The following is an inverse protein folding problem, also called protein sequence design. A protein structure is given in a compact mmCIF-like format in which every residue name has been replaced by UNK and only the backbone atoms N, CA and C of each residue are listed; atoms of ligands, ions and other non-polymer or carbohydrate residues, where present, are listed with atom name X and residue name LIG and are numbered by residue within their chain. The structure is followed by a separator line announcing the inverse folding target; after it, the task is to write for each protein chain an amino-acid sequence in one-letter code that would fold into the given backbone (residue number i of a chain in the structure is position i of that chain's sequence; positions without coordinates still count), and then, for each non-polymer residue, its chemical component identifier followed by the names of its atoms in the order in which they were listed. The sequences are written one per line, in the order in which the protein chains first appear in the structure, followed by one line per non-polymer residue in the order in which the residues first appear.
data_IF_416731738090
#
_entry.id   IF_416731738090
#
_cell.length_a   1.000
_cell.length_b   1.000
_cell.length_c   1.000
_cell.angle_alpha   90.00
_cell.angle_beta   90.00
_cell.angle_gamma   90.00
#
_symmetry.space_group_name_H-M   'P 1'
#
loop_
_entity.id
_entity.type
_entity.pdbx_description
1 polymer ?
#
# COMPACT_ATOMS: atom_id res chain seq x y z
N UNK A 1 0.01 -0.07 -12.18
CA UNK A 1 -0.65 -0.47 -10.94
C UNK A 1 0.86 -0.17 -10.22
N UNK A 2 0.57 0.58 -8.82
CA UNK A 2 1.83 0.50 -7.63
C UNK A 2 0.79 0.85 -6.01
N UNK A 3 1.79 -0.28 -5.67
CA UNK A 3 1.18 -1.06 -4.45
C UNK A 3 2.11 -0.13 -3.11
N UNK A 4 1.70 -0.01 -1.98
CA UNK A 4 1.82 0.65 -1.29
C UNK A 4 2.95 -0.87 -0.84
N UNK A 5 3.12 -0.96 1.22
CA UNK A 5 4.33 -2.02 1.58
C UNK A 5 3.13 -2.08 2.45
N UNK A 6 3.50 -1.49 3.91
CA UNK A 6 2.91 -2.14 5.07
C UNK A 6 1.67 -2.05 5.26
N UNK A 7 1.20 -3.48 5.63
CA UNK A 7 -0.21 -3.63 5.73
C UNK A 7 -1.18 -3.35 4.20
N UNK A 8 -0.09 -3.22 3.40
CA UNK A 8 -0.88 -3.64 2.08
C UNK A 8 0.34 -5.05 1.34
N UNK A 9 1.21 -5.16 1.39
CA UNK A 9 2.17 -6.46 0.52
C UNK A 9 2.32 -7.31 2.19
N UNK A 10 2.78 -6.26 2.78
CA UNK A 10 3.57 -6.92 4.11
C UNK A 10 2.37 -6.64 5.52
N UNK A 11 2.69 -8.16 6.12
CA UNK A 11 2.10 -7.82 7.65
C UNK A 11 2.90 -7.48 8.30
N UNK A 12 2.89 -6.28 8.78
CA UNK A 12 3.49 -5.79 10.14
C UNK A 12 3.57 -6.43 11.56
N UNK A 13 2.77 -7.48 11.69
CA UNK A 13 2.43 -8.01 12.93
C UNK A 13 3.67 -8.33 13.37
N UNK A 14 5.10 -8.63 13.06
CA UNK A 14 5.87 -9.14 13.90
C UNK A 14 6.96 -7.70 13.95
N UNK A 15 7.01 -6.81 13.31
CA UNK A 15 7.49 -5.78 13.66
C UNK A 15 6.84 -5.00 14.29
N UNK A 16 5.53 -4.58 14.66
CA UNK A 16 4.97 -4.38 16.11
C UNK A 16 5.01 -5.18 17.13
N UNK A 17 5.09 -6.19 17.33
CA UNK A 17 5.77 -7.34 18.05
C UNK A 17 6.90 -7.07 18.75
N UNK A 18 7.80 -6.94 17.70
CA UNK A 18 8.96 -6.67 17.88
C UNK A 18 9.51 -5.29 18.94
N UNK A 19 8.40 -4.20 18.33
CA UNK A 19 9.09 -2.81 19.35
C UNK A 19 8.05 -3.07 20.44
N UNK A 20 7.20 -3.88 20.44
CA UNK A 20 6.25 -3.83 21.65
C UNK A 20 7.46 -4.51 22.79
N UNK A 21 8.01 -5.49 22.57
CA UNK A 21 8.81 -6.19 23.32
C UNK A 21 10.35 -5.18 23.85
N UNK A 22 10.57 -4.44 23.35
CA UNK A 22 11.69 -3.57 23.15
C UNK A 22 11.18 -1.96 24.23
N UNK A 23 9.88 -1.75 24.01
CA UNK A 23 9.47 -1.15 24.60
C UNK A 23 8.93 -1.62 26.34
N UNK A 24 8.95 -2.97 26.34
CA UNK A 24 8.38 -3.78 28.00
C UNK A 24 6.73 -3.79 27.62
N UNK A 25 6.24 -3.34 26.74
CA UNK A 25 4.83 -3.11 26.44
C UNK A 25 4.46 -4.45 26.02
N UNK A 26 3.06 -5.51 26.16
CA UNK A 26 2.62 -6.43 25.43
C UNK A 26 2.56 -6.03 24.13
N UNK A 27 2.29 -7.02 22.84
CA UNK A 27 2.18 -6.34 21.66
C UNK A 27 0.24 -5.32 21.55
N UNK A 28 -0.51 -5.85 22.49
CA UNK A 28 -1.70 -6.25 22.75
C UNK A 28 -1.98 -4.52 23.46
N UNK A 29 -1.50 -4.29 24.40
CA UNK A 29 -1.63 -2.96 24.56
C UNK A 29 -0.85 -1.85 24.01
N UNK A 30 0.22 -2.21 23.04
CA UNK A 30 0.63 -1.69 22.05
C UNK A 30 -0.11 -0.93 20.82
N UNK A 31 -0.56 -2.26 20.04
CA UNK A 31 -1.60 -2.27 18.93
C UNK A 31 -3.20 -1.52 19.65
N UNK A 32 -3.54 -1.83 20.56
CA UNK A 32 -4.52 -0.96 21.29
C UNK A 32 -4.57 0.29 21.26
N UNK A 33 -3.15 1.38 21.88
CA UNK A 33 -3.04 2.41 21.66
C UNK A 33 -2.76 2.98 20.70
N UNK A 34 -1.96 2.50 19.47
CA UNK A 34 -2.14 2.85 17.87
C UNK A 34 -3.15 2.59 17.38
N UNK A 35 -4.37 1.89 17.59
CA UNK A 35 -6.01 1.53 17.04
C UNK A 35 -6.71 2.69 17.66
N UNK A 36 -6.67 2.89 18.99
CA UNK A 36 -7.37 4.25 19.77
C UNK A 36 -6.92 6.01 18.67
N UNK A 37 -5.21 6.12 18.62
CA UNK A 37 -4.86 7.29 17.94
C UNK A 37 -5.41 7.22 16.87
N UNK A 38 -5.32 6.16 15.97
CA UNK A 38 -6.24 6.00 14.13
C UNK A 38 -7.80 6.27 14.41
N UNK A 39 -8.80 6.00 15.68
CA UNK A 39 -9.62 6.07 16.01
C UNK A 39 -9.94 7.21 15.91
N UNK A 40 -9.15 8.08 16.52
CA UNK A 40 -9.37 9.62 17.05
C UNK A 40 -8.75 10.36 15.71
N UNK A 41 -7.84 9.87 14.76
CA UNK A 41 -7.60 10.92 13.64
C UNK A 41 -6.40 11.49 13.92
N UNK A 42 -5.69 10.92 15.42
CA UNK A 42 -4.15 11.69 15.76
C UNK A 42 -3.30 10.69 14.86
N UNK A 43 -1.87 11.69 14.46
CA UNK A 43 -0.84 10.63 13.99
C UNK A 43 -0.42 9.71 14.82
N UNK A 44 -0.20 8.75 14.11
CA UNK A 44 0.50 7.37 14.91
C UNK A 44 2.06 7.34 15.77
N UNK A 45 2.82 8.50 15.46
CA UNK A 45 3.69 8.99 15.81
C UNK A 45 3.59 9.52 16.94
N UNK A 46 2.11 10.30 17.73
CA UNK A 46 1.88 10.48 19.09
C UNK A 46 2.02 9.05 20.05
N UNK A 47 2.07 8.03 19.59
CA UNK A 47 2.79 6.68 20.55
C UNK A 47 3.40 6.85 21.31
N UNK A 48 4.68 7.48 20.69
CA UNK A 48 5.61 8.16 21.87
C UNK A 48 5.16 8.78 22.92
N UNK A 49 4.60 10.17 23.07
CA UNK A 49 4.18 10.93 23.96
C UNK A 49 3.11 10.30 24.66
N UNK A 50 2.34 9.10 24.10
CA UNK A 50 1.31 8.71 25.17
C UNK A 50 2.02 7.48 25.81
N UNK A 51 2.84 6.80 24.74
CA UNK A 51 3.52 5.66 26.41
C UNK A 51 4.65 6.21 27.03
N UNK A 52 5.26 7.79 26.63
CA UNK A 52 6.20 8.25 27.57
C UNK A 52 7.58 8.20 27.23
N UNK A 53 7.89 7.53 26.15
CA UNK A 53 9.17 7.40 25.86
C UNK A 53 9.35 7.48 24.46
N UNK A 54 10.76 8.07 24.39
CA UNK A 54 11.31 8.67 23.33
C UNK A 54 11.29 7.98 22.06
N UNK A 55 10.81 8.35 20.93
CA UNK A 55 11.02 7.04 19.86
C UNK A 55 12.45 6.71 19.41
N UNK A 56 12.70 5.68 19.13
CA UNK A 56 14.01 5.15 18.36
C UNK A 56 14.09 5.25 17.83
N UNK A 57 15.90 5.47 18.29
CA UNK A 57 16.55 6.33 17.38
C UNK A 57 17.28 5.68 15.57
N UNK A 58 17.35 4.73 15.94
CA UNK A 58 17.13 3.77 14.54
C UNK A 58 15.88 3.06 14.71
N UNK A 59 15.27 3.65 13.31
CA UNK A 59 14.51 2.39 12.40
C UNK A 59 14.17 1.11 12.78
N UNK A 60 13.00 0.44 13.07
CA UNK A 60 13.10 -0.66 12.93
C UNK A 60 13.62 -1.14 12.11
N UNK A 61 14.26 -2.58 12.11
CA UNK A 61 15.19 -3.60 11.18
C UNK A 61 13.63 -4.31 10.63
N UNK A 62 13.95 -3.89 9.62
CA UNK A 62 12.55 -4.85 8.74
C UNK A 62 12.50 -6.06 8.62
N UNK A 63 13.85 -6.78 9.11
CA UNK A 63 13.99 -8.13 9.01
C UNK A 63 13.82 -9.23 7.91
N UNK A 64 12.94 -10.43 8.03
CA UNK A 64 12.73 -10.94 7.20
C UNK A 64 11.25 -10.85 7.32
N UNK A 65 10.95 -10.09 5.79
CA UNK A 65 9.68 -9.50 5.04
C UNK A 65 8.74 -10.87 5.37
N UNK A 66 7.35 -10.32 6.04
CA UNK A 66 6.16 -11.13 6.28
C UNK A 66 5.37 -10.79 5.15
N UNK A 67 5.50 -11.27 3.86
CA UNK A 67 4.14 -10.80 2.85
C UNK A 67 3.55 -11.66 3.62
N UNK A 68 2.17 -10.85 3.03
CA UNK A 68 0.59 -11.55 3.01
C UNK A 68 0.42 -12.77 2.08
N UNK A 69 -0.14 -13.47 2.69
CA UNK A 69 -0.35 -15.01 1.79
C UNK A 69 -0.73 -14.60 -0.05
N UNK A 70 -1.60 -13.42 -0.03
CA UNK A 70 -1.85 -13.16 -1.42
C UNK A 70 -1.09 -12.17 -2.09
N UNK A 71 -0.14 -11.56 -1.37
CA UNK A 71 0.62 -10.90 -2.33
C UNK A 71 1.20 -11.08 -3.74
N UNK A 72 2.19 -12.27 -3.48
CA UNK A 72 2.83 -12.74 -4.57
C UNK A 72 2.33 -12.82 -5.55
N UNK A 73 0.88 -13.32 -5.95
CA UNK A 73 -0.06 -13.92 -6.66
C UNK A 73 -0.64 -12.59 -6.89
N UNK A 74 -1.13 -11.60 -6.75
CA UNK A 74 -1.70 -10.45 -6.41
C UNK A 74 -1.02 -9.87 -7.90
N UNK A 75 0.80 -9.57 -7.29
CA UNK A 75 1.74 -8.83 -7.75
C UNK A 75 1.98 -9.98 -9.37
N UNK A 76 2.40 -10.92 -9.67
CA UNK A 76 2.31 -11.74 -10.72
C UNK A 76 1.48 -11.56 -11.65
N UNK A 77 -0.22 -11.50 -11.01
CA UNK A 77 -1.53 -11.59 -12.01
C UNK A 77 -1.33 -10.55 -12.57
N UNK A 78 -0.98 -9.19 -11.80
CA UNK A 78 -0.80 -7.38 -12.61
C UNK A 78 -0.10 -7.87 -13.45
N UNK A 79 1.14 -8.37 -13.57
CA UNK A 79 2.00 -8.32 -14.92
C UNK A 79 1.93 -9.21 -15.90
N UNK A 80 0.75 -10.59 -15.57
CA UNK A 80 0.65 -11.46 -16.17
C UNK A 80 -0.46 -10.71 -17.15
N UNK A 81 -1.29 -9.61 -16.96
CA UNK A 81 -2.04 -9.15 -17.22
C UNK A 81 -1.86 -7.66 -18.19
N UNK A 82 -0.46 -7.87 -18.02
CA UNK A 82 0.50 -6.53 -19.30
C UNK A 82 0.21 -5.09 -18.28
N UNK A 83 0.44 -5.13 -17.10
CA UNK A 83 0.27 -4.13 -16.37
C UNK A 83 1.75 -3.46 -15.66
N UNK A 84 2.16 -2.55 -15.88
CA UNK A 84 3.75 -2.43 -15.58
C UNK A 84 3.81 -1.84 -13.86
N UNK A 85 3.85 -2.97 -13.04
CA UNK A 85 4.06 -2.95 -11.55
C UNK A 85 4.83 -2.19 -10.64
N UNK A 86 4.77 -0.97 -9.36
CA UNK A 86 5.66 -0.22 -8.73
C UNK A 86 5.07 -0.75 -7.43
N UNK A 87 6.16 -0.58 -6.52
CA UNK A 87 5.74 -0.14 -5.57
C UNK A 87 6.66 1.12 -4.77
N UNK A 88 6.03 1.60 -3.88
CA UNK A 88 6.19 2.95 -3.36
C UNK A 88 5.61 3.16 -2.00
N UNK A 89 6.21 2.97 -0.76
CA UNK A 89 6.21 3.40 0.64
C UNK A 89 6.97 4.44 1.36
N UNK A 90 6.28 4.41 2.80
CA UNK A 90 6.88 5.22 3.39
C UNK A 90 7.90 3.93 4.28
N UNK A 91 9.04 3.77 3.44
CA UNK A 91 9.42 2.92 4.03
C UNK A 91 11.19 3.31 3.77
N UNK A 92 12.43 1.93 4.44
CA UNK A 92 13.84 2.08 4.33
C UNK A 92 14.28 2.32 3.29
N UNK A 93 15.63 2.94 2.83
CA UNK A 93 16.21 2.56 1.38
C UNK A 93 16.37 1.19 0.93
N UNK A 94 16.39 0.29 1.84
CA UNK A 94 17.01 -1.47 2.03
C UNK A 94 15.85 -2.12 1.38
N UNK A 95 13.94 -1.62 1.52
CA UNK A 95 13.06 -2.37 1.23
C UNK A 95 13.07 -3.01 -0.31
N UNK A 96 13.61 -2.29 -1.06
CA UNK A 96 14.15 -3.27 -2.67
C UNK A 96 14.57 -4.31 -1.94
N UNK A 97 15.51 -4.41 -1.79
CA UNK A 97 16.41 -5.85 -1.06
C UNK A 97 15.18 -6.74 -0.57
N UNK A 98 14.99 -6.40 0.43
CA UNK A 98 14.02 -7.23 1.16
C UNK A 98 12.97 -7.89 0.82
N UNK A 99 12.16 -6.60 -0.23
CA UNK A 99 11.31 -7.21 -1.35
C UNK A 99 11.72 -8.02 -2.13
N UNK A 100 12.65 -8.28 -2.81
CA UNK A 100 13.33 -9.31 -3.61
C UNK A 100 13.42 -10.61 -3.04
N UNK A 101 14.14 -10.60 -1.62
CA UNK A 101 14.58 -11.55 -1.02
C UNK A 101 13.19 -12.16 -0.46
N UNK A 102 11.97 -11.73 -0.57
CA UNK A 102 11.11 -12.08 -0.60
C UNK A 102 10.08 -13.40 -1.61
N UNK A 103 10.62 -12.88 -2.35
CA UNK A 103 10.11 -13.53 -4.03
C UNK A 103 9.17 -12.49 -4.39
N UNK A 104 9.15 -10.99 -4.37
CA UNK A 104 8.37 -10.03 -4.32
C UNK A 104 9.37 -9.26 -5.67
N UNK A 105 8.93 -9.08 -6.74
CA UNK A 105 9.59 -8.97 -8.07
C UNK A 105 8.62 -7.56 -8.68
N UNK A 106 8.77 -6.42 -8.30
CA UNK A 106 8.21 -5.57 -9.75
C UNK A 106 8.96 -4.53 -10.53
N UNK A 107 8.70 -3.79 -11.51
CA UNK A 107 9.58 -2.87 -12.17
C UNK A 107 10.18 -1.75 -11.61
N UNK A 108 9.57 -1.69 -10.60
CA UNK A 108 10.63 -0.35 -9.82
C UNK A 108 9.92 -0.70 -8.55
N UNK A 109 10.87 -1.05 -7.40
CA UNK A 109 10.82 -0.47 -5.97
C UNK A 109 11.23 1.08 -5.40
N UNK A 110 10.67 1.54 -4.76
CA UNK A 110 11.08 3.11 -4.24
C UNK A 110 10.38 3.57 -3.02
N UNK A 111 11.02 4.08 -2.12
CA UNK A 111 10.85 4.69 -0.74
C UNK A 111 11.07 5.97 -0.48
N UNK A 112 10.56 6.77 0.58
CA UNK A 112 10.31 7.90 1.02
C UNK A 112 11.86 8.13 1.94
N UNK A 113 12.76 7.16 2.33
CA UNK A 113 13.98 7.40 2.58
C UNK A 113 14.86 7.50 1.83
N UNK A 114 14.49 7.03 0.34
CA UNK A 114 15.36 7.20 -0.59
C UNK A 114 15.32 8.30 -1.67
N UNK A 115 14.09 9.02 -1.66
CA UNK A 115 13.56 9.88 -2.22
C UNK A 115 13.91 11.22 -0.85
N UNK A 116 13.57 11.04 0.07
CA UNK A 116 13.46 12.03 0.98
C UNK A 116 12.73 12.73 1.12
N UNK A 117 11.01 12.55 0.84
CA UNK A 117 9.65 12.84 1.14
C UNK A 117 8.82 11.44 1.38
N UNK A 118 7.70 11.62 2.33
CA UNK A 118 7.30 10.87 2.14
C UNK A 118 5.61 10.94 2.18
N UNK A 119 5.00 9.90 1.83
CA UNK A 119 3.12 10.19 2.08
C UNK A 119 2.94 10.94 3.54
N UNK A 120 2.13 11.66 3.64
CA UNK A 120 1.32 11.91 2.61
C UNK A 120 1.15 13.29 2.15
N UNK A 121 3.00 13.69 1.81
CA UNK A 121 3.02 14.80 0.91
C UNK A 121 2.64 14.85 -0.30
N UNK A 122 2.27 16.08 -0.99
CA UNK A 122 2.04 15.58 -2.46
C UNK A 122 3.09 15.42 -3.48
N UNK A 123 4.70 15.88 -3.05
CA UNK A 123 5.82 15.65 -3.82
C UNK A 123 6.13 14.62 -3.84
N UNK A 124 5.56 13.49 -2.44
CA UNK A 124 5.42 11.76 -3.13
C UNK A 124 4.79 11.30 -4.11
N UNK A 125 3.72 11.72 -4.50
CA UNK A 125 2.76 11.37 -5.36
C UNK A 125 3.45 11.77 -7.00
N UNK A 126 4.06 13.25 -6.84
CA UNK A 126 4.51 13.60 -7.92
C UNK A 126 6.06 13.18 -8.45
N UNK A 127 6.46 12.46 -7.64
CA UNK A 127 7.76 11.89 -7.84
C UNK A 127 7.37 10.29 -8.40
N UNK A 128 6.09 9.52 -7.80
CA UNK A 128 5.78 8.43 -7.92
C UNK A 128 5.18 8.91 -9.81
N UNK A 129 4.35 9.21 -10.04
CA UNK A 129 4.07 9.90 -11.54
C UNK A 129 5.57 10.42 -12.99
N UNK A 130 6.34 11.08 -12.10
CA UNK A 130 7.61 10.76 -12.88
C UNK A 130 8.26 9.32 -12.64
N UNK A 131 8.30 8.78 -12.03
CA UNK A 131 8.83 7.23 -11.59
C UNK A 131 8.24 6.73 -12.70
N UNK A 132 6.93 6.20 -12.58
CA UNK A 132 5.85 5.61 -13.82
C UNK A 132 6.15 5.85 -14.92
N UNK A 133 6.45 7.23 -15.12
CA UNK A 133 6.51 7.93 -16.98
C UNK A 133 4.94 7.48 -17.86
N UNK A 134 3.94 7.40 -16.32
CA UNK A 134 2.30 7.66 -17.37
C UNK A 134 1.86 8.65 -16.71
N UNK A 135 0.56 9.18 -17.54
CA UNK A 135 -0.27 10.06 -16.99
C UNK A 135 -1.06 9.62 -15.14
N UNK A 136 -1.49 10.88 -14.54
CA UNK A 136 -1.57 9.92 -12.93
C UNK A 136 -2.83 9.21 -13.22
N UNK A 137 -3.76 9.82 -13.95
CA UNK A 137 -5.09 8.83 -14.51
C UNK A 137 -4.89 7.50 -15.03
N UNK A 138 -3.37 6.89 -15.25
CA UNK A 138 -3.27 5.77 -15.87
C UNK A 138 -2.81 4.92 -14.62
N UNK A 139 -2.55 5.59 -13.05
CA UNK A 139 -1.59 5.12 -12.16
C UNK A 139 -3.01 4.40 -11.34
N UNK A 140 -2.99 3.22 -11.22
CA UNK A 140 -3.84 2.45 -10.27
C UNK A 140 -3.15 2.26 -8.66
N UNK A 141 -2.96 3.61 -7.81
CA UNK A 141 -2.34 2.81 -6.44
C UNK A 141 -3.14 2.52 -5.45
N UNK A 142 -2.59 1.47 -4.72
CA UNK A 142 -3.08 0.39 -4.07
C UNK A 142 -2.69 0.69 -2.00
N UNK A 143 -3.63 0.88 -1.71
CA UNK A 143 -2.90 1.10 -0.32
C UNK A 143 -3.91 0.95 0.94
N UNK A 144 -4.08 0.61 1.92
CA UNK A 144 -4.63 0.28 3.29
C UNK A 144 -5.24 1.66 4.31
N UNK A 145 -4.19 2.84 3.79
CA UNK A 145 -4.84 4.27 4.30
C UNK A 145 -5.43 4.92 3.93
N UNK A 146 -6.42 5.55 4.20
CA UNK A 146 -7.33 6.75 3.72
C UNK A 146 -6.07 7.91 3.76
N UNK A 147 -5.98 8.18 4.59
CA UNK A 147 -4.90 9.47 4.73
C UNK A 147 -4.23 9.56 4.31
N UNK A 148 -3.14 8.05 4.21
CA UNK A 148 -1.63 8.15 3.86
C UNK A 148 -1.80 7.65 2.12
N UNK A 149 -2.07 7.23 1.67
CA UNK A 149 -2.52 6.60 0.03
C UNK A 149 -3.77 7.02 -0.40
N UNK A 150 -4.88 6.55 -0.32
CA UNK A 150 -6.19 6.83 -1.16
C UNK A 150 -6.49 8.15 -1.34
N UNK A 151 -6.19 9.11 -0.16
CA UNK A 151 -6.98 10.67 -0.26
C UNK A 151 -5.57 11.23 -1.32
N UNK A 152 -4.55 10.95 -1.13
CA UNK A 152 -3.30 11.98 -1.24
C UNK A 152 -3.18 11.60 -2.88
N UNK A 153 -3.21 10.07 -3.33
CA UNK A 153 -3.00 9.07 -4.39
C UNK A 153 -4.07 9.85 -5.56
N UNK A 154 -5.49 10.18 -5.04
CA UNK A 154 -6.68 10.81 -5.77
C UNK A 154 -6.59 12.12 -6.06
N UNK A 155 -5.98 13.37 -4.81
CA UNK A 155 -5.53 14.24 -5.07
C UNK A 155 -4.75 14.66 -6.29
N UNK A 156 -3.56 13.30 -6.22
CA UNK A 156 -2.58 13.84 -7.09
C UNK A 156 -3.07 13.37 -8.73
N UNK A 157 -4.60 13.15 -9.18
CA UNK A 157 -5.21 12.79 -10.47
C UNK A 157 -4.74 10.92 -10.49
N UNK A 158 -4.45 10.15 -9.72
CA UNK A 158 -4.45 8.91 -9.63
C UNK A 158 -5.44 8.13 -9.41
N UNK A 159 -6.17 7.11 -10.16
CA UNK A 159 -7.27 6.04 -9.69
C UNK A 159 -6.80 5.27 -8.31
N UNK A 160 -7.34 4.88 -7.64
CA UNK A 160 -7.16 4.42 -6.30
C UNK A 160 -7.99 3.22 -6.22
N UNK A 161 -7.13 2.24 -5.28
CA UNK A 161 -7.79 0.73 -4.24
C UNK A 161 -7.61 0.79 -2.70
N UNK A 162 -8.71 1.29 -2.44
CA UNK A 162 -8.99 1.15 -1.09
C UNK A 162 -8.67 -0.42 -0.55
N UNK A 163 -7.76 -0.91 0.39
CA UNK A 163 -7.56 -2.17 0.83
C UNK A 163 -7.95 -2.62 2.22
N UNK A 164 -8.96 -2.69 2.71
CA UNK A 164 -9.29 -3.54 3.99
C UNK A 164 -8.89 -4.38 4.87
N UNK A 165 -7.55 -3.71 5.03
CA UNK A 165 -6.18 -4.23 5.88
C UNK A 165 -5.81 -3.83 6.50
N UNK A 166 -5.04 -4.55 8.36
CA UNK A 166 -4.41 -4.08 9.25
C UNK A 166 -5.51 -3.25 9.95
N UNK A 167 -4.65 -2.23 10.83
CA UNK A 167 -5.52 -1.81 11.93
C UNK A 167 -5.84 -0.73 11.11
N UNK A 168 -5.42 0.15 9.89
CA UNK A 168 -5.64 1.32 9.52
C UNK A 168 -7.06 0.98 8.66
N UNK A 169 -6.68 0.11 7.95
CA UNK A 169 -7.67 -0.13 6.60
C UNK A 169 -9.12 -0.95 7.60
N UNK A 170 -8.89 -1.50 8.57
CA UNK A 170 -10.08 -1.81 8.94
C UNK A 170 -11.14 -0.53 9.80
N UNK A 171 -10.37 0.66 10.54
CA UNK A 171 -10.85 1.87 11.09
C UNK A 171 -11.26 2.58 10.12
N UNK A 172 -10.39 3.02 9.21
CA UNK A 172 -10.65 3.97 7.77
C UNK A 172 -11.56 3.72 7.19
N UNK A 173 -11.71 2.00 6.78
CA UNK A 173 -13.38 1.63 6.03
C UNK A 173 -14.85 1.96 6.71
N UNK A 174 -14.32 2.22 7.95
CA UNK A 174 -15.70 3.34 9.06
C UNK A 174 -15.90 4.54 8.43
N UNK A 175 -14.92 5.09 7.71
CA UNK A 175 -14.91 6.68 7.48
C UNK A 175 -15.92 6.89 6.04
N UNK A 176 -16.50 8.14 6.13
CA UNK A 176 -17.35 7.65 4.53
C UNK A 176 -16.33 8.43 3.81
N UNK A 177 -15.01 8.68 3.64
CA UNK A 177 -14.06 9.46 2.75
C UNK A 177 -13.88 7.60 2.20
N UNK A 178 -14.03 6.62 2.82
CA UNK A 178 -13.52 5.21 2.05
C UNK A 178 -14.56 4.98 0.78
N UNK A 179 -15.72 6.08 0.68
CA UNK A 179 -16.32 6.19 -0.38
C UNK A 179 -15.65 6.48 -1.59
N UNK A 180 -14.71 7.26 -1.23
CA UNK A 180 -14.01 8.36 -2.48
C UNK A 180 -12.94 7.09 -3.27
N UNK A 181 -12.46 5.56 -2.86
CA UNK A 181 -11.80 5.09 -3.38
C UNK A 181 -12.07 5.06 -4.94
N UNK A 182 -11.82 4.31 -5.80
CA UNK A 182 -12.30 3.56 -6.88
C UNK A 182 -12.77 2.65 -7.03
N UNK A 183 -12.00 1.84 -6.26
CA UNK A 183 -12.06 0.47 -6.07
C UNK A 183 -11.84 -0.06 -3.90
N UNK A 184 -12.76 -0.71 -3.54
CA UNK A 184 -12.89 -1.15 -2.44
C UNK A 184 -12.71 -2.77 -2.40
N UNK A 185 -11.67 -3.11 -1.45
CA UNK A 185 -11.29 -5.07 -1.58
C UNK A 185 -11.24 -5.00 0.05
N UNK A 186 -11.60 -6.17 0.05
CA UNK A 186 -11.30 -6.72 1.43
C UNK A 186 -9.75 -7.77 1.57
N UNK A 187 -9.48 -8.02 1.01
CA UNK A 187 -7.95 -8.66 0.31
C UNK A 187 -6.99 -8.41 -1.21
N UNK A 188 -5.73 -8.78 -1.63
CA UNK A 188 -5.04 -8.58 -2.87
C UNK A 188 -5.66 -9.68 -3.43
N UNK A 189 -6.36 -10.98 -2.64
CA UNK A 189 -6.94 -12.08 -3.32
C UNK A 189 -8.36 -11.55 -4.33
N UNK A 190 -9.24 -10.66 -3.65
CA UNK A 190 -10.29 -10.37 -4.29
C UNK A 190 -9.69 -9.21 -5.39
N UNK A 191 -8.82 -8.25 -5.19
CA UNK A 191 -7.85 -7.56 -6.47
C UNK A 191 -7.79 -8.53 -7.43
N UNK A 192 -6.93 -9.58 -7.22
CA UNK A 192 -6.48 -10.85 -8.19
C UNK A 192 -7.56 -10.91 -9.21
N UNK A 193 -8.76 -11.46 -8.43
CA UNK A 193 -9.87 -12.01 -8.87
C UNK A 193 -10.80 -11.22 -9.69
N UNK A 194 -10.31 -9.83 -9.69
CA UNK A 194 -10.55 -8.62 -10.57
C UNK A 194 -10.06 -8.57 -11.59
N UNK A 195 -8.61 -8.43 -11.43
CA UNK A 195 -7.71 -8.33 -12.42
C UNK A 195 -7.65 -9.73 -13.40
N UNK A 196 -7.60 -11.07 -13.05
CA UNK A 196 -7.86 -11.72 -14.13
C UNK A 196 -9.09 -12.05 -14.65
N UNK A 197 -10.66 -11.59 -14.11
CA UNK A 197 -11.34 -11.50 -15.04
C UNK A 197 -11.41 -10.64 -15.99
N UNK A 198 -10.80 -9.27 -16.16
CA UNK A 198 -10.42 -8.12 -16.92
C UNK A 198 -9.55 -8.87 -18.16
N UNK A 199 -8.35 -9.63 -17.60
CA UNK A 199 -7.57 -10.02 -18.32
C UNK A 199 -7.95 -11.39 -19.51
N UNK A 200 -8.95 -12.13 -18.90
CA UNK A 200 -9.86 -13.07 -19.99
C UNK A 200 -10.66 -12.44 -20.98
N UNK A 201 -11.11 -10.96 -20.41
CA UNK A 201 -12.36 -10.36 -21.29
C UNK A 201 -11.08 -9.41 -22.42
N UNK A 202 -10.13 -9.29 -22.06
CA UNK A 202 -9.17 -8.41 -22.90
C UNK A 202 -8.99 -9.56 -24.37
N UNK A 203 -8.43 -11.08 -23.40
CA UNK A 203 -7.93 -11.71 -24.64
C UNK A 203 -8.80 -12.43 -25.50
N UNK A 204 -10.19 -11.63 -25.05
CA UNK A 204 -11.29 -12.08 -25.83
C UNK A 204 -12.04 -10.82 -27.23
N UNK A 205 -11.54 -9.73 -26.53
CA UNK A 205 -11.39 -8.64 -27.14
C UNK A 205 -10.59 -8.24 -28.25
N UNK A 206 -9.48 -8.58 -27.97
CA UNK A 206 -8.17 -8.44 -28.40
C UNK A 206 -8.43 -9.91 -29.77
N UNK A 207 -8.93 -10.87 -29.69
CA UNK A 207 -9.08 -11.55 -30.84
C UNK A 207 -10.06 -10.88 -31.92
N UNK A 208 -11.19 -9.86 -31.33
CA UNK A 208 -11.51 -9.44 -32.21
C UNK A 208 -11.60 -7.98 -32.41
N UNK A 209 -10.71 -6.72 -31.56
CA UNK A 209 -10.55 -5.85 -32.15
C UNK A 209 -9.10 -4.83 -31.00
N UNK A 210 -8.16 -4.38 -31.34
CA UNK A 210 -7.35 -3.75 -30.61
C UNK A 210 -7.12 -2.39 -30.11
N UNK A 211 -8.28 -2.52 -29.16
CA UNK A 211 -8.49 -1.26 -28.27
C UNK A 211 -8.19 -1.22 -26.88
N UNK A 212 -7.34 -0.48 -26.05
CA UNK A 212 -7.29 -0.14 -24.94
C UNK A 212 -8.24 -0.58 -23.59
N UNK A 213 -7.24 -1.00 -22.61
CA UNK A 213 -7.82 -1.71 -21.50
C UNK A 213 -7.96 -0.11 -20.50
N UNK A 214 -7.74 0.72 -20.84
CA UNK A 214 -7.68 1.95 -19.50
C UNK A 214 -9.06 3.02 -19.38
N UNK A 215 -9.50 2.48 -20.63
CA UNK A 215 -11.27 3.30 -20.88
C UNK A 215 -12.21 2.65 -20.27
N UNK A 216 -11.85 1.27 -19.80
CA UNK A 216 -12.90 0.40 -19.51
C UNK A 216 -13.37 0.47 -17.93
N UNK A 217 -12.75 1.26 -17.13
CA UNK A 217 -12.91 1.66 -15.79
C UNK A 217 -14.27 2.46 -15.29
N UNK A 218 -14.57 3.42 -16.43
CA UNK A 218 -16.01 4.72 -16.64
C UNK A 218 -16.79 3.88 -16.76
N UNK A 219 -17.44 2.22 -16.38
CA UNK A 219 -19.01 1.67 -16.75
C UNK A 219 -18.64 0.74 -15.57
#
# INVERSE_FOLDING_TARGET
MVFDVGETLVDETRMWTALAQRLGLTPFTLCAVVGALIATDRDHHDLWDVIGVDPPAAGLDPGECDLYADALECVATARRVGLTVGIAGNQPAEIEQVLAAAGLEADFVTSSAEWGVAKPDPAFFLRLIRQACVPAESILYVGDRLDNDVLPARAAGMRTVFVRRGPWGYLHALKDEASLADLRVDSLQELTALLASRGAAVDHELADTGIDLVRKLDR
#
